data_IF_952029216351
#
_entry.id   IF_952029216351
#
_cell.length_a   1.000
_cell.length_b   1.000
_cell.length_c   1.000
_cell.angle_alpha   90.00
_cell.angle_beta   90.00
_cell.angle_gamma   90.00
#
_symmetry.space_group_name_H-M   'P 1'
#
loop_
_entity.id
_entity.type
_entity.pdbx_description
1 polymer ?
#
# COMPACT_ATOMS: atom_id res chain seq x y z
N UNK A 1 -3.61 -9.20 -6.58
CA UNK A 1 -3.44 -8.83 -8.07
C UNK A 1 -3.21 -9.79 -8.49
N UNK A 2 -2.64 -11.03 -7.45
CA UNK A 2 -1.93 -12.46 -7.93
C UNK A 2 -3.42 -13.03 -9.59
N UNK A 3 -4.28 -13.23 -8.82
CA UNK A 3 -5.55 -13.78 -9.55
C UNK A 3 -6.11 -12.88 -10.85
N UNK A 4 -6.58 -12.02 -10.35
CA UNK A 4 -7.81 -11.54 -11.09
C UNK A 4 -7.17 -10.14 -12.00
N UNK A 5 -6.33 -9.53 -11.39
CA UNK A 5 -5.49 -8.54 -12.23
C UNK A 5 -4.47 -8.72 -12.87
N UNK A 6 -3.39 -10.00 -12.62
CA UNK A 6 -2.74 -10.37 -13.42
C UNK A 6 -2.89 -11.44 -14.51
N UNK A 7 -4.08 -12.09 -14.03
CA UNK A 7 -4.95 -12.66 -15.28
C UNK A 7 -4.25 -14.18 -15.21
N UNK A 8 -2.85 -14.79 -14.97
CA UNK A 8 -2.53 -15.91 -15.22
C UNK A 8 -2.01 -16.43 -14.10
N UNK A 9 -1.63 -15.65 -13.09
CA UNK A 9 -1.37 -16.47 -12.04
C UNK A 9 0.37 -16.97 -11.60
N UNK A 10 1.15 -16.56 -12.87
CA UNK A 10 2.19 -16.55 -12.45
C UNK A 10 3.36 -15.59 -11.48
N UNK A 11 2.84 -14.60 -11.20
CA UNK A 11 3.65 -13.88 -10.45
C UNK A 11 2.53 -13.29 -9.40
N UNK A 12 3.27 -13.72 -8.12
CA UNK A 12 2.42 -13.00 -6.69
C UNK A 12 2.54 -11.52 -6.64
N UNK A 13 1.42 -11.46 -6.06
CA UNK A 13 1.45 -9.29 -6.22
C UNK A 13 -0.02 -9.46 -5.21
N UNK A 14 0.17 -8.00 -5.05
CA UNK A 14 -0.89 -7.22 -3.92
C UNK A 14 -1.10 -6.00 -4.17
N UNK A 15 -2.26 -5.85 -3.76
CA UNK A 15 -2.55 -3.87 -4.00
C UNK A 15 -3.19 -3.34 -2.73
N UNK A 16 -2.95 -2.23 -2.49
CA UNK A 16 -3.25 -1.60 -1.32
C UNK A 16 -3.94 -0.40 -1.73
N UNK A 17 -5.41 0.21 -1.72
CA UNK A 17 -5.98 0.80 -1.97
C UNK A 17 -6.45 1.54 -0.75
N UNK A 18 -6.19 3.51 -0.54
CA UNK A 18 -6.32 4.17 0.29
C UNK A 18 -7.46 5.46 -0.36
N UNK A 19 -8.86 5.20 0.58
CA UNK A 19 -9.45 6.34 0.22
C UNK A 19 -8.62 7.76 0.21
N UNK A 20 -8.02 7.96 1.51
CA UNK A 20 -7.42 9.33 2.20
C UNK A 20 -8.58 9.99 2.99
N UNK A 21 -10.01 9.60 3.29
CA UNK A 21 -11.41 9.93 3.72
C UNK A 21 -11.02 9.58 5.06
N UNK A 22 -10.43 8.62 5.65
CA UNK A 22 -10.64 7.97 6.96
C UNK A 22 -9.83 8.80 7.82
N UNK A 23 -10.12 9.65 9.03
CA UNK A 23 -9.15 10.12 10.44
C UNK A 23 -9.23 9.32 11.10
N UNK A 24 -7.81 8.29 10.87
CA UNK A 24 -6.89 7.95 12.17
C UNK A 24 -6.71 8.18 13.50
N UNK A 25 -6.78 9.67 13.29
CA UNK A 25 -6.17 10.09 14.65
C UNK A 25 -7.59 10.71 15.55
N UNK A 26 -9.00 10.98 14.66
CA UNK A 26 -10.02 11.39 15.42
C UNK A 26 -10.99 10.13 15.70
N UNK A 27 -10.90 9.18 15.46
CA UNK A 27 -11.40 7.83 15.78
C UNK A 27 -10.70 6.86 16.98
N UNK A 28 -9.58 7.59 18.03
CA UNK A 28 -8.99 6.97 18.96
C UNK A 28 -8.18 5.33 19.37
N UNK A 29 -8.46 4.63 17.76
CA UNK A 29 -8.42 3.44 17.68
C UNK A 29 -6.95 2.73 17.48
N UNK A 30 -6.57 4.13 16.51
CA UNK A 30 -5.07 3.80 16.51
C UNK A 30 -3.98 4.86 16.83
N UNK A 31 -3.41 4.41 18.01
CA UNK A 31 -2.37 5.39 18.23
C UNK A 31 -1.14 5.83 17.57
N UNK A 32 -0.94 4.23 16.73
CA UNK A 32 0.21 4.71 15.99
C UNK A 32 0.36 5.66 14.86
N UNK A 33 -1.12 6.22 14.57
CA UNK A 33 -1.53 7.32 13.32
C UNK A 33 -1.36 8.32 14.37
N UNK A 34 -1.81 8.70 15.56
CA UNK A 34 -1.60 9.85 16.26
C UNK A 34 -0.35 10.28 17.27
N UNK A 35 0.46 9.48 17.29
CA UNK A 35 2.02 9.95 18.12
C UNK A 35 2.74 9.34 16.75
N UNK A 36 3.76 10.65 17.27
CA UNK A 36 5.01 10.77 16.48
C UNK A 36 5.82 9.60 16.23
N UNK A 37 6.62 9.63 14.93
CA UNK A 37 7.19 8.40 14.33
C UNK A 37 8.78 8.80 14.96
N UNK A 38 9.30 8.06 15.61
CA UNK A 38 10.79 8.82 16.37
C UNK A 38 11.86 8.71 15.35
N UNK A 39 11.43 7.69 14.37
CA UNK A 39 12.19 7.47 13.15
C UNK A 39 12.31 8.19 11.79
N UNK A 40 11.37 9.38 12.01
CA UNK A 40 11.25 10.26 10.92
C UNK A 40 10.62 11.64 11.65
N UNK A 41 11.47 11.99 12.49
CA UNK A 41 11.44 13.07 13.37
C UNK A 41 10.24 13.76 13.86
N UNK A 42 9.60 12.42 14.77
CA UNK A 42 8.08 12.79 15.09
C UNK A 42 7.09 13.38 14.09
N UNK A 43 7.22 12.34 12.73
CA UNK A 43 6.05 12.26 12.11
C UNK A 43 4.78 11.85 12.60
N UNK A 44 3.50 12.63 12.48
CA UNK A 44 2.40 11.73 12.64
C UNK A 44 1.72 11.65 11.49
N UNK A 45 1.83 10.51 11.54
CA UNK A 45 0.85 9.91 10.45
C UNK A 45 -0.47 10.56 10.28
N UNK A 46 -1.18 10.48 11.13
CA UNK A 46 -2.50 10.74 10.90
C UNK A 46 -2.73 12.04 10.48
N UNK A 47 -1.82 13.14 10.22
CA UNK A 47 -1.95 14.17 10.01
C UNK A 47 -2.00 14.41 8.34
N UNK A 48 -1.40 13.35 7.49
CA UNK A 48 -1.01 13.32 5.87
C UNK A 48 -2.00 12.80 5.48
N UNK A 49 -2.32 13.12 3.97
CA UNK A 49 -3.41 13.34 3.06
C UNK A 49 -4.05 11.60 3.07
N UNK A 50 -2.96 10.64 2.83
CA UNK A 50 -3.02 9.20 2.50
C UNK A 50 -1.89 8.89 4.01
N UNK A 51 -2.41 8.80 4.93
CA UNK A 51 -1.86 8.42 6.15
C UNK A 51 -1.31 6.82 6.20
N UNK A 52 -1.93 6.04 5.82
CA UNK A 52 -2.19 4.23 5.86
C UNK A 52 -0.73 4.34 4.56
N UNK A 53 -0.87 4.48 3.67
CA UNK A 53 -0.16 4.50 2.32
C UNK A 53 1.40 4.92 2.70
N UNK A 54 1.58 6.21 3.11
CA UNK A 54 2.68 6.44 4.03
C UNK A 54 3.37 5.43 4.77
N UNK A 55 2.50 5.71 5.93
CA UNK A 55 2.70 4.76 7.04
C UNK A 55 3.53 3.40 6.43
N UNK A 56 2.62 2.45 5.99
CA UNK A 56 3.08 1.22 5.05
C UNK A 56 4.75 1.41 4.51
N UNK A 57 4.84 2.46 3.75
CA UNK A 57 6.21 2.86 2.50
C UNK A 57 7.03 3.00 3.75
N UNK A 58 6.93 4.11 4.96
CA UNK A 58 7.89 4.40 6.30
C UNK A 58 8.26 3.39 7.10
N UNK A 59 7.57 2.77 7.56
CA UNK A 59 7.94 1.12 8.18
C UNK A 59 7.76 0.14 7.52
N UNK A 60 7.19 0.18 7.00
CA UNK A 60 6.86 -1.93 6.29
C UNK A 60 8.04 -2.15 5.31
N UNK A 61 8.24 -1.09 4.28
CA UNK A 61 9.32 -1.32 3.18
C UNK A 61 10.05 -0.73 4.07
N UNK A 62 10.68 0.03 4.43
CA UNK A 62 12.07 0.49 5.00
C UNK A 62 12.52 -0.56 6.05
N UNK A 63 11.62 -1.35 6.94
CA UNK A 63 11.99 -1.85 8.06
C UNK A 63 11.93 -4.01 7.77
N UNK A 64 11.27 -3.93 6.78
CA UNK A 64 11.48 -4.92 6.08
C UNK A 64 11.89 -5.94 4.94
N UNK A 65 11.86 -4.68 4.27
CA UNK A 65 12.16 -4.58 2.81
C UNK A 65 11.50 -4.91 1.78
N UNK A 66 10.21 -5.23 2.02
CA UNK A 66 9.14 -5.93 1.41
C UNK A 66 8.41 -4.75 0.27
N UNK A 67 8.64 -5.63 -1.42
CA UNK A 67 8.37 -4.52 -2.06
C UNK A 67 8.01 -5.53 -3.41
N UNK A 68 7.55 -4.83 -4.40
CA UNK A 68 7.11 -5.44 -5.73
C UNK A 68 8.21 -5.67 -6.33
N UNK A 69 8.99 -6.69 -7.34
CA UNK A 69 10.21 -6.75 -7.75
C UNK A 69 9.47 -5.81 -9.49
N UNK A 70 10.94 -5.18 -10.08
CA UNK A 70 10.14 -5.02 -11.17
C UNK A 70 9.50 -6.04 -12.54
N UNK A 71 10.27 -7.21 -12.43
CA UNK A 71 9.48 -8.07 -13.23
C UNK A 71 8.34 -8.58 -12.97
N UNK A 72 7.95 -8.70 -11.37
CA UNK A 72 6.41 -8.81 -10.97
C UNK A 72 5.53 -7.74 -11.57
N UNK A 73 5.88 -6.58 -11.24
CA UNK A 73 4.80 -5.76 -11.50
C UNK A 73 4.81 -5.13 -13.28
N UNK A 74 5.68 -6.32 -13.82
CA UNK A 74 5.65 -5.89 -15.43
C UNK A 74 4.90 -6.92 -15.89
N UNK A 75 4.78 -8.04 -15.53
CA UNK A 75 3.92 -9.55 -15.14
C UNK A 75 2.40 -9.22 -14.88
N UNK A 76 2.17 -8.14 -13.97
CA UNK A 76 0.80 -8.06 -13.40
C UNK A 76 0.03 -7.09 -14.53
N UNK A 77 0.77 -5.69 -15.10
CA UNK A 77 0.76 -4.93 -15.58
C UNK A 77 0.12 -5.54 -17.56
N UNK A 78 0.82 -6.57 -17.78
CA UNK A 78 0.81 -7.51 -18.91
C UNK A 78 -0.83 -7.43 -18.96
N UNK A 79 -1.22 -8.38 -18.07
CA UNK A 79 -2.57 -8.84 -17.37
C UNK A 79 -3.19 -7.92 -17.52
N UNK A 80 -3.49 -6.47 -17.18
CA UNK A 80 -4.33 -5.61 -17.03
C UNK A 80 -4.34 -5.25 -18.16
N UNK A 81 -4.18 -5.44 -19.78
CA UNK A 81 -4.10 -4.98 -20.58
C UNK A 81 -5.33 -5.87 -21.15
N UNK A 82 -5.50 -6.62 -20.37
CA UNK A 82 -7.00 -7.64 -20.75
C UNK A 82 -8.20 -7.42 -19.61
N UNK A 83 -7.81 -6.69 -18.95
CA UNK A 83 -8.15 -6.74 -17.53
C UNK A 83 -9.99 -6.63 -17.98
N UNK A 84 -10.10 -5.56 -19.08
CA UNK A 84 -11.13 -4.77 -19.46
C UNK A 84 -12.59 -5.74 -20.35
N UNK A 85 -11.78 -6.71 -20.82
CA UNK A 85 -12.19 -7.60 -21.45
C UNK A 85 -12.74 -8.64 -20.17
N UNK A 86 -11.96 -8.94 -19.27
CA UNK A 86 -12.08 -10.01 -18.32
C UNK A 86 -13.13 -9.80 -17.23
N UNK A 87 -13.56 -8.89 -17.16
CA UNK A 87 -14.57 -7.36 -15.83
C UNK A 87 -16.07 -8.11 -16.32
#
# INVERSE_FOLDING_TARGET
>A
ATKYLGGHGTTLAGVVVESGKFDYKASGKYPSFAEGDEHYNGLVYGDLPIPFTVKIRAQLLRDTGACITPLAAWQILQGIETLSLRV
#
